data_IF_616633215574
#
_entry.id   IF_616633215574
#
_cell.length_a   1.000
_cell.length_b   1.000
_cell.length_c   1.000
_cell.angle_alpha   90.00
_cell.angle_beta   90.00
_cell.angle_gamma   90.00
#
_symmetry.space_group_name_H-M   'P 1'
#
loop_
_entity.id
_entity.type
_entity.pdbx_description
1 polymer ?
#
# COMPACT_ATOMS: atom_id res chain seq x y z
N UNK A 1 -0.60 -25.58 -55.62
CA UNK A 1 0.80 -25.04 -55.03
C UNK A 1 0.78 -24.25 -54.15
N UNK A 2 0.78 -24.28 -52.66
CA UNK A 2 0.85 -22.83 -51.51
C UNK A 2 2.05 -22.32 -51.54
N UNK A 3 1.75 -20.71 -52.47
CA UNK A 3 2.99 -19.80 -52.09
C UNK A 3 2.82 -19.62 -50.30
N UNK A 4 4.32 -20.03 -49.76
CA UNK A 4 4.53 -19.53 -48.45
C UNK A 4 4.57 -18.32 -48.42
N UNK A 5 3.51 -17.67 -47.85
CA UNK A 5 4.10 -15.78 -47.86
C UNK A 5 5.09 -15.67 -47.04
N UNK A 6 5.86 -14.65 -47.51
CA UNK A 6 7.44 -14.14 -47.23
C UNK A 6 7.28 -13.27 -45.79
N UNK A 7 7.31 -13.89 -44.47
CA UNK A 7 7.19 -13.12 -43.09
C UNK A 7 7.90 -11.74 -44.00
N UNK A 8 7.59 -10.90 -43.16
CA UNK A 8 8.03 -9.27 -43.35
C UNK A 8 9.27 -9.21 -42.83
N UNK A 9 9.78 -8.42 -43.55
CA UNK A 9 11.43 -8.10 -42.63
C UNK A 9 10.69 -7.36 -41.24
N UNK A 10 10.04 -6.61 -40.80
CA UNK A 10 9.56 -6.02 -39.55
C UNK A 10 8.91 -7.06 -38.64
N UNK A 11 8.54 -8.38 -39.01
CA UNK A 11 8.13 -9.68 -38.21
C UNK A 11 9.23 -10.11 -37.57
N UNK A 12 10.31 -10.30 -38.79
CA UNK A 12 11.90 -11.08 -38.23
C UNK A 12 12.67 -10.07 -37.66
N UNK A 13 12.49 -9.25 -37.28
CA UNK A 13 13.32 -7.93 -37.03
C UNK A 13 12.81 -7.95 -35.24
N UNK A 14 11.31 -7.91 -35.19
CA UNK A 14 10.66 -7.52 -33.95
C UNK A 14 10.78 -9.12 -33.21
N UNK A 15 10.66 -10.02 -33.86
CA UNK A 15 10.94 -11.13 -32.88
C UNK A 15 12.16 -11.42 -32.67
N UNK A 16 13.23 -11.02 -33.25
CA UNK A 16 14.71 -10.87 -33.16
C UNK A 16 14.58 -10.44 -31.52
N UNK A 17 14.21 -8.69 -31.84
CA UNK A 17 14.60 -7.80 -30.62
C UNK A 17 13.86 -8.52 -29.40
N UNK A 18 12.79 -8.67 -29.49
CA UNK A 18 12.01 -9.72 -28.43
C UNK A 18 12.77 -10.51 -27.80
N UNK A 19 13.29 -11.44 -28.06
CA UNK A 19 14.38 -12.86 -27.58
C UNK A 19 15.38 -12.15 -27.51
N UNK A 20 15.89 -10.94 -27.45
CA UNK A 20 17.53 -10.41 -27.40
C UNK A 20 16.99 -9.72 -25.94
N UNK A 21 16.03 -8.82 -26.08
CA UNK A 21 15.38 -8.07 -24.83
C UNK A 21 14.68 -9.03 -23.45
N UNK A 22 14.30 -10.12 -23.96
CA UNK A 22 14.14 -10.78 -22.52
C UNK A 22 15.75 -11.37 -22.47
N UNK A 23 16.03 -12.07 -22.98
CA UNK A 23 17.65 -12.28 -22.89
C UNK A 23 18.44 -11.65 -21.89
N UNK A 24 18.57 -9.60 -22.36
CA UNK A 24 18.78 -8.84 -21.36
C UNK A 24 18.20 -8.40 -20.36
N UNK A 25 17.02 -8.71 -20.24
CA UNK A 25 15.95 -8.57 -18.82
C UNK A 25 16.46 -9.57 -18.01
N UNK A 26 16.75 -11.23 -18.02
CA UNK A 26 16.82 -12.01 -17.44
C UNK A 26 18.10 -11.98 -16.98
N UNK A 27 19.21 -11.41 -17.46
CA UNK A 27 20.20 -11.27 -17.61
C UNK A 27 20.82 -10.45 -16.40
N UNK A 28 20.34 -9.45 -16.48
CA UNK A 28 20.44 -8.01 -15.29
C UNK A 28 19.83 -8.32 -13.75
N UNK A 29 18.60 -9.82 -14.11
CA UNK A 29 18.06 -10.45 -12.65
C UNK A 29 19.16 -11.48 -11.91
N UNK A 30 19.80 -12.26 -13.03
CA UNK A 30 21.02 -13.23 -12.85
C UNK A 30 22.13 -12.69 -12.29
N UNK A 31 22.84 -11.34 -12.85
CA UNK A 31 23.75 -10.96 -12.40
C UNK A 31 24.26 -10.93 -10.91
N UNK A 32 25.39 -10.92 -10.52
CA UNK A 32 25.14 -10.96 -9.08
C UNK A 32 26.46 -9.71 -9.03
N UNK A 33 26.83 -8.47 -9.43
CA UNK A 33 28.00 -7.48 -9.90
C UNK A 33 27.54 -6.10 -8.26
N UNK A 34 26.18 -6.65 -8.15
CA UNK A 34 25.48 -5.11 -7.93
C UNK A 34 25.98 -5.22 -6.06
N UNK A 35 26.31 -6.29 -5.65
CA UNK A 35 26.13 -7.08 -4.27
C UNK A 35 27.28 -5.82 -3.15
N UNK A 36 28.35 -5.37 -3.74
CA UNK A 36 29.09 -4.57 -3.07
C UNK A 36 28.44 -3.21 -3.06
N UNK A 37 27.91 -2.67 -4.07
CA UNK A 37 27.17 -1.41 -3.99
C UNK A 37 26.22 -0.85 -3.16
N UNK A 38 25.67 -2.35 -2.95
CA UNK A 38 24.00 -2.14 -2.19
C UNK A 38 24.30 -2.28 -0.70
N UNK A 39 25.54 -3.23 -0.69
CA UNK A 39 25.92 -3.04 1.08
C UNK A 39 26.72 -2.05 1.36
N UNK A 40 27.59 -1.14 0.24
CA UNK A 40 28.01 0.00 0.21
C UNK A 40 26.56 1.44 0.76
N UNK A 41 25.54 1.12 0.66
CA UNK A 41 24.62 1.99 0.13
C UNK A 41 23.67 1.74 1.93
N UNK A 42 23.59 0.57 1.88
CA UNK A 42 22.97 0.20 3.38
C UNK A 42 24.34 1.23 4.64
N UNK A 43 25.42 1.00 4.17
CA UNK A 43 26.34 1.60 4.81
C UNK A 43 26.21 3.28 5.62
N UNK A 44 26.01 3.69 4.34
CA UNK A 44 26.39 4.86 4.00
C UNK A 44 24.86 5.62 3.89
N UNK A 45 23.82 5.35 4.25
CA UNK A 45 22.35 6.19 3.72
C UNK A 45 21.28 5.48 5.21
N UNK A 46 20.74 6.31 5.96
CA UNK A 46 19.86 6.11 6.80
C UNK A 46 18.23 5.94 6.39
N UNK A 47 18.18 6.51 5.27
CA UNK A 47 16.67 5.95 4.54
C UNK A 47 17.12 4.41 3.77
N UNK A 48 18.09 4.92 3.12
CA UNK A 48 18.05 3.04 2.29
C UNK A 48 18.15 2.16 3.63
N UNK A 49 18.70 2.42 4.67
CA UNK A 49 18.24 1.03 5.92
C UNK A 49 17.32 0.92 6.62
N UNK A 50 16.47 2.33 6.37
CA UNK A 50 14.82 2.06 6.79
C UNK A 50 14.18 1.51 5.99
N UNK A 51 14.26 1.62 4.62
CA UNK A 51 13.63 1.12 3.65
C UNK A 51 14.08 -0.22 3.34
N UNK A 52 15.24 -0.54 4.27
CA UNK A 52 15.62 -2.16 3.69
C UNK A 52 14.56 -3.29 5.17
N UNK A 53 14.99 -2.65 6.06
CA UNK A 53 14.03 -3.28 6.77
C UNK A 53 12.67 -3.27 6.82
N UNK A 54 12.36 -1.97 6.62
CA UNK A 54 10.85 -2.49 6.22
C UNK A 54 10.71 -3.52 5.36
N UNK A 55 11.11 -3.22 3.70
CA UNK A 55 11.47 -4.72 2.98
C UNK A 55 11.62 -6.10 3.39
N UNK A 56 11.96 -6.33 5.12
CA UNK A 56 12.63 -7.57 4.93
C UNK A 56 11.31 -8.35 5.87
N UNK A 57 10.07 -7.08 6.31
CA UNK A 57 9.40 -7.58 7.08
C UNK A 57 8.30 -7.55 5.63
N UNK A 58 7.84 -6.42 5.46
CA UNK A 58 6.55 -5.92 4.25
C UNK A 58 6.12 -7.11 2.98
N UNK A 59 7.42 -7.26 2.68
CA UNK A 59 7.17 -7.86 1.48
C UNK A 59 6.87 -9.36 1.73
N UNK A 60 6.77 -9.69 2.92
CA UNK A 60 6.57 -11.76 3.06
C UNK A 60 5.79 -11.94 4.14
N UNK A 61 5.92 -10.61 5.26
CA UNK A 61 4.47 -11.47 6.40
C UNK A 61 3.56 -11.49 6.13
N UNK A 62 2.88 -11.30 4.96
CA UNK A 62 1.37 -11.33 4.31
C UNK A 62 1.01 -12.77 3.84
N UNK A 63 1.92 -13.23 3.22
CA UNK A 63 2.47 -14.43 2.61
C UNK A 63 2.31 -15.79 3.44
N UNK A 64 0.77 -15.55 4.65
CA UNK A 64 0.68 -16.87 5.09
C UNK A 64 -0.54 -17.47 5.59
N UNK A 65 -0.54 -18.37 5.03
CA UNK A 65 -2.11 -19.52 4.66
C UNK A 65 -2.25 -19.42 6.12
N UNK A 66 -2.05 -19.52 7.25
CA UNK A 66 -2.66 -19.69 8.21
C UNK A 66 -3.24 -18.63 8.57
N UNK A 67 -2.87 -17.64 8.39
CA UNK A 67 -3.29 -16.03 8.71
C UNK A 67 -4.35 -16.01 7.71
N UNK A 68 -4.28 -16.38 6.27
CA UNK A 68 -5.47 -15.99 5.30
C UNK A 68 -6.63 -17.01 5.62
N UNK A 69 -6.81 -18.12 5.89
CA UNK A 69 -7.47 -18.76 6.47
C UNK A 69 -8.27 -18.16 7.87
N UNK A 70 -7.32 -17.98 8.86
CA UNK A 70 -7.80 -16.90 9.69
C UNK A 70 -8.97 -15.80 9.93
N UNK A 71 -8.38 -14.98 8.84
CA UNK A 71 -8.72 -13.68 8.11
C UNK A 71 -10.32 -14.43 7.81
N UNK A 72 -10.43 -15.12 6.68
CA UNK A 72 -11.23 -15.44 6.06
C UNK A 72 -12.62 -16.50 6.85
N UNK A 73 -12.27 -17.00 7.32
CA UNK A 73 -12.74 -17.57 8.87
C UNK A 73 -13.88 -16.39 9.79
N UNK A 74 -13.07 -15.12 10.02
CA UNK A 74 -13.56 -13.80 10.78
C UNK A 74 -14.19 -13.10 10.41
N UNK A 75 -14.07 -13.21 8.98
CA UNK A 75 -14.92 -11.97 7.53
C UNK A 75 -16.26 -12.56 7.89
N UNK A 76 -17.11 -11.84 7.62
CA UNK A 76 -18.50 -12.21 6.86
C UNK A 76 -18.64 -12.06 5.36
N UNK A 77 -17.87 -13.19 5.27
CA UNK A 77 -18.05 -13.90 3.69
C UNK A 77 -19.21 -13.59 2.39
N UNK A 78 -20.32 -13.88 3.64
CA UNK A 78 -22.06 -14.11 2.51
C UNK A 78 -22.36 -12.48 2.41
N UNK A 79 -22.42 -11.47 3.59
CA UNK A 79 -22.40 -10.61 3.66
C UNK A 79 -21.77 -9.56 2.53
N UNK A 80 -20.05 -9.89 2.08
CA UNK A 80 -19.25 -9.65 1.05
C UNK A 80 -19.85 -9.83 -0.06
N UNK A 81 -19.78 -10.97 -0.23
CA UNK A 81 -19.92 -12.00 -1.49
C UNK A 81 -21.49 -11.25 -2.03
N UNK A 82 -22.80 -11.15 -1.09
CA UNK A 82 -24.30 -10.78 -1.50
C UNK A 82 -23.81 -9.62 -1.97
N UNK A 83 -23.09 -8.40 -1.45
CA UNK A 83 -23.39 -6.72 -1.84
C UNK A 83 -22.31 -6.99 -3.18
N UNK A 84 -21.04 -7.80 -3.57
CA UNK A 84 -20.80 -7.81 -4.60
C UNK A 84 -21.13 -8.05 -5.88
N UNK A 85 -22.22 -9.26 -5.14
CA UNK A 85 -23.09 -9.74 -6.95
C UNK A 85 -24.26 -8.59 -7.18
N UNK A 86 -24.64 -7.57 -6.19
CA UNK A 86 -25.81 -6.84 -6.49
C UNK A 86 -24.87 -5.58 -7.07
N UNK A 87 -23.55 -5.72 -7.20
CA UNK A 87 -22.73 -4.06 -8.05
C UNK A 87 -23.20 -4.93 -9.44
N UNK A 88 -22.96 -3.81 -10.24
CA UNK A 88 -23.08 -3.47 -12.11
C UNK A 88 -21.85 -4.50 -12.03
N UNK A 89 -21.43 -5.34 -12.88
CA UNK A 89 -20.52 -5.61 -14.20
C UNK A 89 -20.26 -5.80 -15.60
N UNK A 90 -19.74 -5.30 -16.26
CA UNK A 90 -19.56 -4.81 -17.65
C UNK A 90 -19.10 -6.55 -17.99
N UNK A 91 -18.18 -7.18 -17.48
CA UNK A 91 -16.66 -8.20 -17.60
C UNK A 91 -16.81 -8.76 -16.19
N UNK A 92 -16.81 -9.88 -16.44
CA UNK A 92 -16.30 -10.90 -15.21
C UNK A 92 -14.83 -10.10 -14.99
N UNK A 93 -14.20 -9.69 -15.71
CA UNK A 93 -12.98 -8.92 -14.90
C UNK A 93 -12.87 -7.86 -13.73
N UNK A 94 -14.49 -7.32 -13.99
CA UNK A 94 -14.85 -6.25 -12.98
C UNK A 94 -15.17 -6.48 -11.56
N UNK A 95 -15.36 -7.55 -11.83
CA UNK A 95 -16.18 -8.69 -10.44
C UNK A 95 -15.22 -8.56 -9.49
N UNK A 96 -13.97 -8.64 -9.72
CA UNK A 96 -12.22 -8.15 -8.56
C UNK A 96 -12.60 -7.00 -8.11
N UNK A 97 -12.62 -5.99 -9.05
CA UNK A 97 -12.53 -4.35 -8.71
C UNK A 97 -13.71 -4.17 -7.77
N UNK A 98 -14.76 -5.00 -7.89
CA UNK A 98 -16.43 -4.49 -7.31
C UNK A 98 -15.94 -5.55 -5.53
N UNK A 99 -15.31 -6.49 -6.01
CA UNK A 99 -15.12 -7.40 -4.28
C UNK A 99 -14.31 -6.39 -3.45
N UNK A 100 -13.01 -5.74 -4.41
CA UNK A 100 -12.04 -4.80 -3.35
C UNK A 100 -12.76 -3.39 -3.28
N UNK A 101 -13.43 -2.84 -3.68
CA UNK A 101 -14.62 -1.94 -3.33
C UNK A 101 -15.60 -2.09 -1.74
N UNK A 102 -15.65 -3.24 -2.06
CA UNK A 102 -16.71 -3.71 -1.27
C UNK A 102 -16.12 -4.72 0.39
N UNK A 103 -14.66 -4.83 -0.11
CA UNK A 103 -13.74 -4.89 1.16
C UNK A 103 -13.38 -3.90 1.93
N UNK A 104 -13.26 -2.66 1.23
CA UNK A 104 -13.02 -1.35 1.46
C UNK A 104 -14.33 -1.27 2.48
N UNK A 105 -15.38 -1.06 2.00
CA UNK A 105 -16.79 -0.59 2.33
C UNK A 105 -17.44 -1.15 3.63
N UNK A 106 -16.63 -2.79 3.53
CA UNK A 106 -17.41 -3.89 4.93
C UNK A 106 -16.08 -3.22 5.90
N UNK A 107 -15.39 -3.31 5.54
CA UNK A 107 -13.68 -2.84 6.92
C UNK A 107 -14.23 -1.44 7.20
N UNK A 108 -14.07 -0.71 6.84
CA UNK A 108 -14.34 1.28 7.36
C UNK A 108 -15.66 0.59 8.25
N UNK A 109 -16.79 0.11 7.67
CA UNK A 109 -18.35 0.49 7.91
C UNK A 109 -18.78 -0.44 8.78
N UNK A 110 -18.09 -2.01 9.24
CA UNK A 110 -18.71 -3.09 9.92
C UNK A 110 -17.80 -3.43 10.77
N UNK A 111 -16.30 -3.80 9.78
CA UNK A 111 -15.84 -4.51 10.52
C UNK A 111 -14.42 -3.75 11.82
N UNK A 112 -13.88 -3.11 10.86
CA UNK A 112 -12.58 -2.22 11.83
C UNK A 112 -13.03 -0.64 12.76
N UNK A 113 -12.77 -0.26 13.13
CA UNK A 113 -12.74 1.21 13.98
C UNK A 113 -11.51 1.80 14.30
N UNK A 114 -12.14 3.43 14.00
CA UNK A 114 -11.01 4.46 14.00
C UNK A 114 -10.60 4.50 15.63
N UNK A 115 -9.64 4.33 15.85
CA UNK A 115 -8.99 5.08 17.77
C UNK A 115 -8.13 5.89 17.61
N UNK A 116 -8.66 7.13 18.09
CA UNK A 116 -8.02 8.68 18.06
C UNK A 116 -7.42 9.01 19.71
N UNK A 117 -8.55 8.28 20.81
CA UNK A 117 -8.29 7.73 21.92
C UNK A 117 -8.95 6.66 22.33
N UNK A 118 -8.71 5.50 23.09
CA UNK A 118 -9.71 4.42 23.53
C UNK A 118 -10.75 4.78 24.28
N UNK A 119 -12.09 3.42 24.81
CA UNK A 119 -12.62 3.96 25.49
C UNK A 119 -11.84 3.48 26.98
N UNK A 120 -12.43 4.22 28.06
CA UNK A 120 -12.36 3.69 29.12
C UNK A 120 -12.58 2.48 29.69
N UNK A 121 -11.31 1.53 29.97
CA UNK A 121 -12.19 0.10 30.15
C UNK A 121 -13.04 -0.20 31.34
N UNK A 122 -13.13 0.58 32.00
CA UNK A 122 -14.24 0.82 33.35
C UNK A 122 -15.58 1.22 33.00
N UNK A 123 -15.57 2.82 32.32
CA UNK A 123 -16.98 3.06 31.85
C UNK A 123 -17.40 2.46 30.40
N UNK A 124 -17.18 1.93 29.79
CA UNK A 124 -17.37 1.22 28.51
C UNK A 124 -17.28 2.66 27.55
N UNK A 125 -17.98 1.63 26.26
CA UNK A 125 -18.16 2.32 25.11
C UNK A 125 -18.55 3.97 25.06
N UNK A 126 -18.23 4.98 24.18
CA UNK A 126 -18.61 6.05 23.87
C UNK A 126 -17.72 7.12 25.25
N UNK A 127 -16.71 7.12 25.97
CA UNK A 127 -16.16 7.58 27.13
C UNK A 127 -14.83 8.04 26.68
N UNK A 128 -13.98 7.67 25.70
CA UNK A 128 -13.31 8.12 24.76
C UNK A 128 -13.13 9.80 24.92
N UNK A 129 -14.00 10.23 25.59
CA UNK A 129 -14.22 11.29 25.31
C UNK A 129 -13.15 12.16 26.63
N UNK A 130 -13.72 11.40 27.92
CA UNK A 130 -13.25 11.48 28.95
C UNK A 130 -11.53 11.11 29.58
N UNK A 131 -11.04 10.50 28.18
CA UNK A 131 -9.45 9.71 28.36
C UNK A 131 -8.81 11.33 27.97
N UNK A 132 -7.59 11.12 29.17
CA UNK A 132 -6.31 11.89 28.58
C UNK A 132 -4.85 11.36 28.86
N UNK A 133 -4.43 11.75 27.60
CA UNK A 133 -3.23 10.96 27.31
C UNK A 133 -2.30 11.28 28.53
N UNK A 134 -1.89 9.96 28.96
CA UNK A 134 -0.97 10.64 30.03
C UNK A 134 0.82 10.29 30.02
N UNK A 135 1.01 9.60 28.89
CA UNK A 135 2.21 9.26 28.33
C UNK A 135 2.18 7.83 27.18
N UNK A 136 3.55 7.15 27.25
CA UNK A 136 3.89 6.52 26.30
C UNK A 136 5.10 5.21 27.02
N UNK A 137 4.32 4.09 27.19
CA UNK A 137 5.19 3.21 27.92
C UNK A 137 5.32 1.98 27.07
N UNK A 138 6.22 0.98 27.42
CA UNK A 138 6.97 -0.05 26.55
C UNK A 138 5.53 -1.11 26.68
N UNK A 139 5.11 -2.11 26.12
CA UNK A 139 4.43 -3.05 26.42
C UNK A 139 4.83 -4.43 27.42
N UNK A 140 4.11 -4.84 28.20
CA UNK A 140 3.66 -5.75 29.22
C UNK A 140 3.58 -7.32 28.32
N UNK A 141 3.80 -8.10 29.06
CA UNK A 141 4.40 -9.74 28.69
C UNK A 141 3.37 -10.19 27.12
N UNK A 142 2.00 -9.39 27.90
CA UNK A 142 0.84 -10.02 26.83
C UNK A 142 1.16 -9.48 25.64
N UNK A 143 1.11 -8.15 25.64
CA UNK A 143 1.12 -7.00 24.65
C UNK A 143 2.27 -7.49 23.34
N UNK A 144 2.82 -7.78 24.33
CA UNK A 144 5.00 -7.95 23.64
C UNK A 144 4.82 -9.50 22.60
N UNK A 145 3.78 -10.42 22.91
CA UNK A 145 3.87 -11.28 22.40
C UNK A 145 3.48 -11.53 20.61
N UNK A 146 2.56 -9.88 20.57
CA UNK A 146 1.75 -9.39 19.31
C UNK A 146 2.54 -8.23 18.72
N UNK A 147 3.65 -8.54 18.51
CA UNK A 147 4.56 -7.97 17.71
C UNK A 147 4.18 -5.76 18.46
N UNK A 148 3.82 -5.70 19.78
CA UNK A 148 3.82 -4.40 20.23
C UNK A 148 4.90 -4.09 20.36
N UNK A 149 5.18 -2.39 20.10
CA UNK A 149 6.58 -1.73 20.64
C UNK A 149 6.36 -0.63 21.52
N UNK A 150 4.68 -0.07 21.54
CA UNK A 150 4.58 0.74 22.14
C UNK A 150 2.98 0.96 22.94
N UNK A 151 3.19 1.74 24.30
CA UNK A 151 1.76 1.82 24.32
C UNK A 151 1.20 2.73 25.14
N UNK A 152 0.34 3.17 24.57
CA UNK A 152 -0.52 4.38 24.82
C UNK A 152 -0.92 4.56 25.81
N UNK A 153 -1.00 5.03 27.06
CA UNK A 153 -1.32 5.12 28.29
C UNK A 153 -2.32 6.54 28.22
N UNK A 154 -4.04 6.04 28.58
CA UNK A 154 -5.00 7.41 28.83
C UNK A 154 -5.46 6.97 30.33
N UNK A 155 -5.99 8.39 30.87
CA UNK A 155 -6.37 8.25 32.55
C UNK A 155 -7.80 9.25 31.95
N UNK A 156 -8.67 8.31 32.59
CA UNK A 156 -9.78 8.65 32.21
C UNK A 156 -10.66 10.04 33.84
N UNK A 157 -10.98 11.29 33.04
CA UNK A 157 -11.23 12.08 34.10
C UNK A 157 -12.35 11.92 34.86
N UNK A 158 -13.33 10.88 34.63
CA UNK A 158 -14.64 10.60 34.96
C UNK A 158 -14.49 9.39 36.30
N UNK A 159 -13.51 8.21 36.00
CA UNK A 159 -13.42 7.26 36.87
C UNK A 159 -12.13 7.32 37.48
N UNK A 160 -11.05 8.17 36.88
CA UNK A 160 -9.56 7.56 36.93
C UNK A 160 -9.36 6.59 36.51
N UNK A 161 -9.94 5.33 36.01
CA UNK A 161 -9.10 3.71 35.58
C UNK A 161 -8.25 4.62 34.67
N UNK A 162 -6.88 3.97 34.39
CA UNK A 162 -5.97 3.89 33.59
C UNK A 162 -6.39 2.90 32.59
N UNK A 163 -5.98 3.28 31.00
CA UNK A 163 -6.42 2.47 30.01
C UNK A 163 -4.91 2.08 29.16
N UNK A 164 -4.85 1.44 28.54
CA UNK A 164 -4.02 0.96 27.71
C UNK A 164 -4.40 0.62 26.27
N UNK A 165 -3.68 1.53 25.46
CA UNK A 165 -3.87 1.42 23.88
C UNK A 165 -2.52 0.98 23.33
N UNK A 166 -2.55 -0.30 23.39
CA UNK A 166 -1.50 -0.88 22.89
C UNK A 166 -1.83 -1.27 21.42
N UNK A 167 -0.24 -0.47 20.11
CA UNK A 167 0.09 -0.74 19.25
C UNK A 167 0.47 -1.57 18.43
N UNK A 168 -0.10 -2.76 18.05
CA UNK A 168 0.14 -3.90 17.68
C UNK A 168 0.32 -3.72 15.86
N UNK A 169 1.76 -4.92 15.99
CA UNK A 169 1.98 -4.93 14.44
C UNK A 169 1.39 -6.47 13.93
N UNK A 170 1.23 -7.26 14.56
CA UNK A 170 0.65 -8.66 14.40
C UNK A 170 -0.61 -8.62 13.72
N UNK A 171 -0.88 -8.39 12.49
CA UNK A 171 -2.17 -8.39 11.76
C UNK A 171 -3.34 -9.30 12.19
N UNK A 172 -3.07 -10.73 12.87
CA UNK A 172 -4.05 -11.44 13.08
C UNK A 172 -4.73 -10.79 14.72
N UNK A 173 -3.62 -10.42 15.40
CA UNK A 173 -3.92 -9.32 16.83
C UNK A 173 -5.02 -8.53 16.11
N UNK A 174 -4.96 -7.78 14.83
CA UNK A 174 -6.04 -6.56 14.65
C UNK A 174 -7.41 -7.31 14.33
N UNK A 175 -7.32 -8.71 13.75
CA UNK A 175 -8.56 -9.30 13.85
C UNK A 175 -9.82 -9.00 14.99
N UNK A 176 -8.84 -9.30 16.40
CA UNK A 176 -9.58 -9.56 17.40
C UNK A 176 -10.01 -7.70 17.75
N UNK A 177 -8.49 -7.13 18.15
CA UNK A 177 -8.91 -5.78 18.52
C UNK A 177 -9.77 -5.21 17.73
N UNK A 178 -9.92 -4.99 16.34
CA UNK A 178 -11.22 -4.37 15.67
C UNK A 178 -10.80 -2.77 15.83
N UNK A 179 -9.89 -2.03 15.83
CA UNK A 179 -9.65 -0.89 16.09
C UNK A 179 -8.27 -0.61 16.09
N UNK A 180 -7.90 0.73 15.28
CA UNK A 180 -6.34 1.52 15.78
C UNK A 180 -6.70 2.73 14.54
N UNK A 181 -5.18 3.36 14.00
CA UNK A 181 -5.02 4.31 13.37
C UNK A 181 -4.58 3.86 11.93
N UNK A 182 -3.90 4.96 11.30
CA UNK A 182 -3.36 4.31 9.76
C UNK A 182 -2.56 2.99 9.36
N UNK A 183 -1.88 2.77 10.61
CA UNK A 183 -0.70 1.42 10.51
C UNK A 183 -1.81 0.38 10.43
N UNK A 184 -2.19 0.21 11.35
CA UNK A 184 -2.91 -0.85 12.00
C UNK A 184 -3.92 -1.38 10.55
N UNK A 185 -5.15 -0.01 10.43
CA UNK A 185 -5.81 -0.06 8.94
C UNK A 185 -5.34 -0.84 7.88
N UNK A 186 -4.37 -0.19 7.88
CA UNK A 186 -3.35 -0.50 5.84
C UNK A 186 -2.49 -2.32 6.24
N UNK A 187 -2.09 -2.20 8.00
CA UNK A 187 -1.62 -3.97 7.73
C UNK A 187 -2.68 -4.08 7.72
N UNK A 188 -4.06 -4.57 8.63
CA UNK A 188 -4.64 -5.25 8.19
C UNK A 188 -5.51 -5.73 7.55
N UNK A 189 -5.41 -4.61 5.97
CA UNK A 189 -6.50 -4.65 5.36
C UNK A 189 -5.50 -4.99 3.84
N UNK A 190 -4.08 -4.96 3.94
CA UNK A 190 -3.01 -5.44 3.07
C UNK A 190 -3.28 -6.78 3.28
N UNK A 191 -3.14 -7.57 4.72
CA UNK A 191 -3.71 -9.17 5.10
C UNK A 191 -4.44 -9.33 4.55
N UNK A 192 -5.84 -8.76 4.44
CA UNK A 192 -6.98 -9.03 3.75
C UNK A 192 -7.41 -9.62 2.86
N UNK A 193 -6.60 -8.32 1.74
CA UNK A 193 -6.66 -7.96 0.60
C UNK A 193 -5.90 -9.85 0.07
N UNK A 194 -4.67 -9.66 0.57
CA UNK A 194 -3.54 -11.42 0.35
C UNK A 194 -4.50 -12.06 0.33
N UNK A 195 -5.03 -12.23 1.36
CA UNK A 195 -6.10 -13.66 1.57
C UNK A 195 -7.26 -14.07 0.71
N UNK A 196 -7.96 -13.14 -0.08
CA UNK A 196 -8.71 -13.21 -1.14
C UNK A 196 -7.74 -13.59 -2.22
N UNK A 197 -6.20 -13.68 -2.14
CA UNK A 197 -5.23 -13.95 -3.51
C UNK A 197 -4.71 -12.87 -4.29
N UNK A 198 -5.79 -11.69 -3.80
CA UNK A 198 -5.34 -10.37 -4.63
C UNK A 198 -3.85 -10.25 -4.46
N UNK A 199 -3.46 -8.95 -5.48
CA UNK A 199 -2.14 -8.88 -5.65
C UNK A 199 -2.31 -7.54 -4.86
N UNK A 200 -1.53 -7.17 -3.75
CA UNK A 200 -1.55 -5.95 -3.06
C UNK A 200 0.04 -5.89 -3.07
N UNK A 201 -0.05 -4.43 -2.41
CA UNK A 201 0.78 -3.38 -2.38
C UNK A 201 0.89 -2.72 -0.88
N UNK A 202 1.63 -2.74 0.37
CA UNK A 202 1.48 -2.01 1.27
C UNK A 202 2.30 -0.36 0.80
N UNK A 203 2.16 0.42 0.91
CA UNK A 203 2.32 1.56 0.35
C UNK A 203 2.68 2.56 1.70
N UNK A 204 4.35 3.03 1.99
CA UNK A 204 4.92 3.89 3.08
C UNK A 204 4.87 5.27 2.49
N UNK A 205 4.17 6.17 3.03
CA UNK A 205 4.79 7.71 2.83
C UNK A 205 5.53 8.19 3.96
N UNK A 206 6.34 8.84 3.55
CA UNK A 206 7.25 9.17 5.25
C UNK A 206 7.03 10.28 5.87
N UNK A 207 6.11 11.07 5.61
CA UNK A 207 5.05 11.76 6.16
C UNK A 207 3.80 10.93 7.38
N UNK A 208 4.62 10.22 7.64
CA UNK A 208 3.09 9.68 8.76
C UNK A 208 1.83 9.32 8.17
N UNK A 209 2.10 8.77 7.21
CA UNK A 209 1.05 7.87 6.55
C UNK A 209 1.35 6.45 5.87
N UNK A 210 -0.21 5.64 5.69
CA UNK A 210 0.35 4.17 4.78
C UNK A 210 -0.97 3.92 4.54
N UNK A 211 -0.78 3.60 3.21
CA UNK A 211 -2.63 2.69 2.57
C UNK A 211 -2.11 1.55 2.00
N UNK A 212 -2.65 1.21 0.66
CA UNK A 212 -2.55 0.11 0.05
C UNK A 212 -2.66 0.10 -1.56
N UNK A 213 -2.03 -0.47 -2.31
CA UNK A 213 -2.37 -0.42 -3.98
C UNK A 213 -2.89 -2.16 -3.95
N UNK A 214 -3.82 -2.19 -4.77
CA UNK A 214 -4.00 -3.22 -5.61
C UNK A 214 -3.68 -3.43 -7.04
N UNK A 215 -3.80 -4.21 -7.30
CA UNK A 215 -3.24 -4.61 -9.28
C UNK A 215 -4.36 -5.36 -9.46
N UNK A 216 -5.44 -4.17 -10.25
CA UNK A 216 -6.53 -4.57 -10.83
C UNK A 216 -6.23 -5.13 -12.06
N UNK A 217 -6.98 -6.59 -12.55
CA UNK A 217 -7.35 -7.08 -13.63
C UNK A 217 -7.82 -6.63 -14.68
N UNK A 218 -8.49 -5.81 -14.25
CA UNK A 218 -9.99 -5.10 -15.41
C UNK A 218 -9.48 -3.78 -15.74
N UNK A 219 -8.33 -2.77 -14.79
CA UNK A 219 -7.90 -1.83 -15.18
C UNK A 219 -6.06 -1.82 -15.88
N UNK A 220 -5.59 -3.28 -15.80
CA UNK A 220 -4.55 -3.53 -15.54
C UNK A 220 -3.51 -2.83 -15.32
N UNK A 221 -3.42 -2.30 -14.49
CA UNK A 221 -2.33 -1.78 -13.71
C UNK A 221 -2.66 -1.60 -12.03
N UNK A 222 -1.78 -0.66 -11.01
CA UNK A 222 -1.53 -0.75 -9.74
C UNK A 222 -2.48 0.27 -9.61
N UNK A 223 -4.11 -0.18 -8.21
CA UNK A 223 -4.73 0.99 -8.02
C UNK A 223 -4.80 1.44 -6.64
N UNK A 224 -4.43 2.55 -6.40
CA UNK A 224 -4.67 2.90 -5.04
C UNK A 224 -6.01 2.93 -4.01
N UNK A 225 -5.98 2.57 -2.77
CA UNK A 225 -6.44 2.15 -1.72
C UNK A 225 -6.22 2.54 -0.53
N UNK A 226 -7.00 3.65 -0.12
CA UNK A 226 -7.06 3.61 1.51
C UNK A 226 -7.98 3.11 1.97
N UNK A 227 -7.89 2.29 3.07
CA UNK A 227 -8.95 1.97 3.97
C UNK A 227 -9.79 2.57 5.07
N UNK A 228 -9.09 3.54 5.45
CA UNK A 228 -9.09 4.83 6.48
C UNK A 228 -10.14 5.52 5.83
N UNK A 229 -9.81 5.99 4.42
CA UNK A 229 -10.99 6.69 3.46
C UNK A 229 -12.00 6.43 2.62
N UNK A 230 -12.14 4.39 2.60
CA UNK A 230 -13.24 3.76 2.01
C UNK A 230 -12.17 4.07 0.75
N UNK A 231 -11.02 4.56 -0.23
CA UNK A 231 -11.02 5.08 -1.08
C UNK A 231 -10.52 4.56 -2.07
N UNK A 232 -11.17 4.02 -3.44
CA UNK A 232 -10.88 3.33 -4.70
C UNK A 232 -10.50 4.34 -5.90
N UNK A 233 -8.80 4.18 -6.40
CA UNK A 233 -8.23 4.87 -7.54
C UNK A 233 -8.13 6.13 -6.98
N UNK A 234 -8.01 7.19 -6.35
CA UNK A 234 -8.04 8.29 -6.10
C UNK A 234 -6.27 8.65 -5.72
N UNK A 235 -5.57 8.43 -5.80
CA UNK A 235 -3.90 8.72 -5.37
C UNK A 235 -3.71 10.21 -5.31
N UNK A 236 -4.72 11.26 -5.39
CA UNK A 236 -4.62 12.49 -5.61
C UNK A 236 -5.40 13.25 -3.94
N UNK A 237 -5.72 11.86 -3.33
CA UNK A 237 -6.59 12.23 -2.25
C UNK A 237 -5.65 13.47 -1.03
N UNK A 238 -4.14 13.05 -0.97
CA UNK A 238 -3.63 13.57 0.17
C UNK A 238 -2.74 14.88 -0.54
N UNK A 239 -2.14 14.49 -1.69
CA UNK A 239 -1.51 16.30 -2.11
C UNK A 239 -2.66 17.02 -2.67
N UNK A 240 -3.95 16.49 -3.34
CA UNK A 240 -4.69 17.74 -3.61
C UNK A 240 -5.46 17.67 -2.62
N UNK A 241 -6.73 16.86 -1.60
CA UNK A 241 -7.35 17.15 -1.12
C UNK A 241 -6.98 17.14 0.41
N UNK A 242 -6.20 16.60 0.80
CA UNK A 242 -5.72 17.02 2.03
C UNK A 242 -4.49 18.20 2.17
N UNK A 243 -4.25 18.69 1.39
CA UNK A 243 -3.20 19.29 0.59
C UNK A 243 -1.87 19.09 1.29
N UNK A 244 -1.57 17.80 1.42
CA UNK A 244 -0.10 17.25 2.23
C UNK A 244 1.00 17.63 1.42
N UNK A 245 1.98 17.82 1.99
CA UNK A 245 3.22 18.02 1.29
C UNK A 245 4.19 16.62 1.76
N UNK A 246 4.57 16.30 1.17
CA UNK A 246 5.38 14.75 0.97
C UNK A 246 6.60 14.77 0.00
N UNK A 247 7.13 13.88 0.68
CA UNK A 247 8.92 13.49 0.25
C UNK A 247 8.79 12.64 -0.50
N UNK A 248 8.63 11.19 0.09
CA UNK A 248 8.62 9.56 -0.66
C UNK A 248 7.21 8.88 -0.64
N UNK A 249 7.42 7.96 -1.47
CA UNK A 249 6.27 7.23 -1.58
C UNK A 249 6.65 6.16 -2.08
N UNK A 250 7.10 4.49 -0.64
CA UNK A 250 7.16 3.44 -1.09
C UNK A 250 6.37 2.49 -1.13
N UNK A 251 6.30 1.51 -2.31
CA UNK A 251 5.85 -0.02 -2.13
C UNK A 251 6.44 -1.09 -1.92
N UNK A 252 5.45 -1.56 -1.23
CA UNK A 252 5.97 -3.28 -1.11
C UNK A 252 4.91 -4.47 -0.97
N UNK A 253 5.63 -5.51 -1.47
CA UNK A 253 5.14 -6.55 -2.25
C UNK A 253 5.86 -7.81 -1.97
N UNK A 254 5.53 -8.54 -2.45
CA UNK A 254 6.33 -10.01 -2.22
C UNK A 254 7.52 -10.47 -3.29
N UNK A 255 7.19 -9.48 -4.26
CA UNK A 255 8.03 -9.51 -5.72
C UNK A 255 8.34 -8.04 -6.32
N UNK A 256 8.12 -7.47 -5.41
CA UNK A 256 8.22 -6.02 -6.22
C UNK A 256 8.52 -4.58 -4.60
N UNK A 257 9.46 -4.04 -4.72
CA UNK A 257 9.94 -2.89 -4.12
C UNK A 257 9.98 -1.72 -5.09
N UNK A 258 8.98 -0.15 -5.10
CA UNK A 258 9.55 0.46 -5.76
C UNK A 258 8.78 1.58 -5.43
N UNK A 259 9.54 2.65 -5.89
CA UNK A 259 9.30 4.10 -5.81
C UNK A 259 8.29 4.55 -6.16
N UNK A 260 6.97 4.86 -5.57
CA UNK A 260 5.43 5.24 -6.18
C UNK A 260 5.01 6.52 -6.14
N UNK A 261 6.10 7.88 -5.46
CA UNK A 261 6.00 9.07 -5.38
C UNK A 261 5.76 9.88 -6.28
N UNK A 262 5.97 9.62 -7.74
CA UNK A 262 5.17 10.31 -8.81
C UNK A 262 3.80 9.96 -8.83
N UNK A 263 3.18 9.05 -8.63
CA UNK A 263 1.90 9.08 -8.59
C UNK A 263 0.80 9.95 -7.36
N UNK A 264 1.66 9.85 -6.10
CA UNK A 264 0.78 10.40 -4.99
C UNK A 264 1.41 11.97 -4.71
N UNK A 265 2.53 11.95 -5.55
CA UNK A 265 3.48 13.39 -4.56
C UNK A 265 3.28 14.26 -6.10
N UNK A 266 1.84 14.72 -6.66
CA UNK A 266 1.60 15.62 -7.88
C UNK A 266 1.31 16.62 -7.36
N UNK A 267 1.62 17.58 -6.29
CA UNK A 267 1.25 19.02 -5.62
C UNK A 267 2.43 18.88 -4.03
N UNK A 268 2.65 20.04 -3.68
CA UNK A 268 3.39 20.27 -2.66
C UNK A 268 4.53 19.27 -2.43
N UNK A 269 5.38 18.69 -3.32
CA UNK A 269 6.75 17.93 -3.22
C UNK A 269 7.47 18.47 -2.48
N UNK A 270 7.87 18.06 -1.16
CA UNK A 270 8.77 18.77 -0.39
C UNK A 270 10.23 18.45 -0.83
N UNK A 271 11.56 18.84 -0.46
CA UNK A 271 12.90 18.11 -0.72
C UNK A 271 13.30 17.17 -0.20
N UNK A 272 13.63 16.01 -1.73
CA UNK A 272 13.77 14.68 -1.84
C UNK A 272 15.64 14.82 -1.63
N UNK A 273 16.61 14.99 -0.28
CA UNK A 273 17.45 15.10 0.10
C UNK A 273 17.96 14.03 1.04
N UNK A 274 17.24 12.98 1.71
CA UNK A 274 17.28 11.62 2.42
C UNK A 274 18.40 10.51 1.44
N UNK A 275 18.05 10.69 0.27
CA UNK A 275 19.29 9.52 -0.84
C UNK A 275 19.14 10.32 -2.36
N UNK A 276 20.31 10.24 -2.52
CA UNK A 276 20.02 10.46 -4.02
C UNK A 276 18.91 9.70 -5.06
N UNK A 277 18.48 10.06 -6.19
CA UNK A 277 17.29 9.45 -6.88
C UNK A 277 18.05 8.02 -7.72
N UNK A 278 19.14 8.32 -7.95
CA UNK A 278 19.74 7.45 -8.44
C UNK A 278 20.08 5.99 -7.48
N UNK A 279 20.73 6.55 -6.48
CA UNK A 279 20.72 5.37 -5.60
C UNK A 279 19.28 4.72 -4.49
N UNK A 280 18.43 5.76 -5.32
CA UNK A 280 17.06 4.67 -4.50
C UNK A 280 16.50 4.48 -5.60
N UNK A 281 16.48 4.81 -7.05
CA UNK A 281 16.08 3.59 -8.12
C UNK A 281 16.66 2.56 -7.91
N UNK A 282 18.24 2.40 -7.33
CA UNK A 282 19.31 1.22 -7.73
C UNK A 282 18.59 0.27 -6.32
N UNK A 283 18.50 1.23 -5.12
CA UNK A 283 17.79 0.36 -4.06
C UNK A 283 16.55 -0.23 -4.45
N UNK A 284 15.67 0.11 -5.23
CA UNK A 284 14.49 -0.18 -5.30
C UNK A 284 14.83 -1.60 -5.90
N UNK A 285 15.29 -1.13 -7.20
CA UNK A 285 15.95 -2.49 -8.20
C UNK A 285 16.58 -3.48 -7.83
N UNK A 286 17.96 -2.93 -6.94
CA UNK A 286 18.13 -4.27 -5.96
C UNK A 286 17.57 -5.07 -5.35
N UNK A 287 16.82 -4.45 -4.66
CA UNK A 287 15.58 -5.32 -3.42
C UNK A 287 14.46 -6.08 -4.44
N UNK A 288 13.98 -5.72 -5.35
CA UNK A 288 13.08 -6.07 -6.23
C UNK A 288 13.92 -7.60 -7.07
N UNK A 289 15.48 -7.02 -7.55
CA UNK A 289 16.22 -8.60 -8.03
C UNK A 289 16.08 -9.69 -6.98
N UNK A 290 16.59 -8.95 -5.74
CA UNK A 290 16.87 -10.22 -4.20
C UNK A 290 15.32 -10.94 -4.30
N UNK A 291 14.17 -10.37 -4.36
CA UNK A 291 12.80 -10.77 -4.41
C UNK A 291 12.67 -11.85 -5.31
N UNK A 292 12.92 -11.08 -5.98
CA UNK A 292 12.47 -12.40 -7.74
C UNK A 292 13.59 -13.11 -7.63
N UNK A 293 14.81 -13.65 -7.05
CA UNK A 293 15.44 -14.44 -7.14
C UNK A 293 14.99 -15.92 -7.68
N UNK A 294 14.41 -16.18 -6.69
CA UNK A 294 13.77 -18.04 -6.22
C UNK A 294 12.82 -18.14 -8.14
N UNK A 295 12.73 -17.41 -8.95
CA UNK A 295 11.29 -17.36 -10.00
C UNK A 295 11.94 -17.56 -11.20
N UNK A 296 10.83 -17.79 -12.28
CA UNK A 296 11.26 -18.32 -13.15
C UNK A 296 11.58 -17.29 -14.39
N UNK A 297 12.66 -17.92 -15.32
CA UNK A 297 13.09 -16.85 -16.29
C UNK A 297 11.18 -15.72 -16.66
N UNK A 298 10.17 -16.75 -17.23
CA UNK A 298 9.29 -16.34 -17.80
C UNK A 298 8.82 -15.19 -16.72
N UNK A 299 8.11 -15.62 -15.80
CA UNK A 299 8.11 -15.05 -14.62
C UNK A 299 8.34 -13.74 -14.58
N UNK A 300 10.18 -13.67 -14.26
CA UNK A 300 11.08 -12.15 -14.38
C UNK A 300 10.77 -11.09 -15.11
N UNK A 301 10.32 -12.20 -16.39
CA UNK A 301 10.23 -11.26 -17.42
C UNK A 301 8.61 -10.48 -17.91
N UNK A 302 7.68 -11.36 -17.46
CA UNK A 302 5.92 -10.84 -17.07
C UNK A 302 6.48 -9.63 -16.21
N UNK A 303 7.21 -9.90 -15.38
CA UNK A 303 7.23 -8.99 -13.78
C UNK A 303 7.43 -7.44 -14.06
N UNK A 304 8.70 -7.78 -14.86
CA UNK A 304 9.45 -6.80 -15.43
C UNK A 304 8.76 -5.86 -16.78
N UNK A 305 8.11 -6.24 -17.40
CA UNK A 305 7.33 -6.06 -18.65
C UNK A 305 5.88 -4.92 -17.48
N UNK A 306 5.56 -5.72 -16.95
CA UNK A 306 4.50 -4.97 -15.90
C UNK A 306 4.89 -3.60 -15.18
N UNK A 307 6.33 -3.60 -14.57
CA UNK A 307 6.68 -2.54 -14.04
C UNK A 307 7.72 -1.43 -14.85
N UNK A 308 8.17 -1.81 -16.24
CA UNK A 308 8.05 -0.85 -16.63
C UNK A 308 7.08 -0.12 -17.91
N UNK A 309 5.95 -0.95 -17.23
CA UNK A 309 4.58 -0.27 -17.88
C UNK A 309 3.96 0.62 -17.19
N UNK A 310 4.43 0.17 -15.75
CA UNK A 310 3.75 1.07 -14.71
C UNK A 310 4.60 2.28 -14.37
N UNK A 311 5.97 2.45 -14.76
CA UNK A 311 7.23 3.67 -14.99
C UNK A 311 6.65 4.33 -16.23
N UNK A 312 5.84 3.62 -17.35
CA UNK A 312 5.33 4.70 -18.32
C UNK A 312 4.09 5.69 -17.91
N UNK A 313 3.35 4.81 -17.11
CA UNK A 313 2.19 5.85 -16.54
C UNK A 313 2.23 7.15 -15.86
N UNK A 314 3.72 6.77 -15.19
CA UNK A 314 4.13 8.00 -15.01
C UNK A 314 4.86 9.25 -15.44
N UNK A 315 5.40 8.76 -16.73
CA UNK A 315 6.12 9.99 -17.49
C UNK A 315 4.39 11.06 -18.15
N UNK A 316 4.56 12.11 -18.02
CA UNK A 316 4.15 13.21 -18.30
C UNK A 316 3.44 12.92 -19.73
N UNK A 317 2.31 12.84 -20.03
CA UNK A 317 2.00 12.50 -21.80
C UNK A 317 1.95 14.21 -22.25
N UNK A 318 2.74 14.72 -23.18
CA UNK A 318 2.17 16.36 -23.86
C UNK A 318 1.18 16.08 -24.26
N UNK A 319 0.52 17.42 -23.54
CA UNK A 319 -1.08 17.54 -23.74
C UNK A 319 -1.21 17.20 -25.40
N UNK A 320 -2.10 16.44 -25.75
CA UNK A 320 -2.51 16.38 -26.31
C UNK A 320 -3.99 17.60 -26.55
N UNK A 321 -4.07 18.07 -27.59
CA UNK A 321 -5.10 20.06 -27.54
C UNK A 321 -6.24 18.94 -27.80
N UNK A 322 -6.73 18.14 -27.10
CA UNK A 322 -8.22 17.53 -27.13
C UNK A 322 -8.19 17.69 -25.30
N UNK A 323 -8.86 18.89 -24.32
CA UNK A 323 -8.60 18.63 -22.91
C UNK A 323 -10.34 17.47 -22.48
N UNK A 324 -9.76 16.49 -22.66
CA UNK A 324 -10.70 15.15 -21.98
C UNK A 324 -10.51 14.44 -21.40
N UNK A 325 -8.82 14.00 -21.29
CA UNK A 325 -8.43 12.98 -21.09
C UNK A 325 -6.73 12.72 -19.49
N UNK A 326 -7.53 13.91 -18.82
CA UNK A 326 -6.79 13.99 -17.35
C UNK A 326 -7.20 14.18 -16.19
N UNK A 327 -8.61 14.35 -16.01
CA UNK A 327 -9.05 13.83 -15.12
C UNK A 327 -9.96 12.73 -14.44
N UNK A 328 -9.15 12.18 -13.64
CA UNK A 328 -9.55 11.09 -12.59
C UNK A 328 -10.98 12.16 -12.31
N UNK A 329 -11.92 11.68 -12.34
CA UNK A 329 -13.04 12.47 -11.72
C UNK A 329 -13.25 12.46 -10.64
N UNK A 330 -12.54 13.86 -9.39
CA UNK A 330 -12.34 14.09 -8.26
C UNK A 330 -13.95 14.44 -8.42
N UNK A 331 -14.67 12.96 -7.11
CA UNK A 331 -16.13 12.80 -7.18
C UNK A 331 -16.32 13.74 -6.19
N UNK A 332 -15.25 14.50 -5.77
CA UNK A 332 -15.50 15.54 -4.35
C UNK A 332 -14.05 16.04 -4.69
N UNK A 333 -13.82 17.37 -5.34
CA UNK A 333 -12.26 18.39 -5.21
C UNK A 333 -13.09 19.16 -3.70
N UNK A 334 -11.99 19.04 -2.94
CA UNK A 334 -11.89 19.70 -1.84
C UNK A 334 -12.65 19.01 -0.24
N UNK A 335 -12.48 17.78 -0.31
CA UNK A 335 -12.94 17.00 0.78
C UNK A 335 -12.00 16.82 1.44
N UNK A 336 -11.72 17.25 2.69
CA UNK A 336 -10.61 17.10 3.54
C UNK A 336 -10.73 15.90 4.05
N UNK A 337 -9.41 15.25 4.82
CA UNK A 337 -9.39 13.90 5.52
C UNK A 337 -10.28 13.72 6.33
N UNK A 338 -10.98 12.56 5.75
CA UNK A 338 -12.07 12.25 7.03
C UNK A 338 -11.56 11.30 8.34
N UNK A 339 -10.54 10.43 8.10
CA UNK A 339 -10.11 9.69 9.54
C UNK A 339 -9.80 10.52 10.27
N UNK A 340 -9.18 10.54 11.67
CA UNK A 340 -8.76 11.75 12.57
C UNK A 340 -9.94 12.28 13.22
N UNK A 341 -9.75 13.11 14.65
CA UNK A 341 -10.37 13.89 15.18
C UNK A 341 -10.19 15.27 14.11
N UNK A 342 -11.12 16.24 14.59
CA UNK A 342 -11.21 17.78 13.63
C UNK A 342 -9.71 18.49 13.98
N UNK A 343 -9.53 18.55 15.19
CA UNK A 343 -8.34 18.90 16.20
C UNK A 343 -7.12 18.36 15.14
N UNK A 344 -6.62 16.88 14.95
CA UNK A 344 -6.49 16.65 14.21
C UNK A 344 -5.75 17.01 13.29
N UNK A 345 -6.59 17.21 12.54
CA UNK A 345 -6.71 17.36 10.92
C UNK A 345 -6.08 18.75 10.84
N UNK A 346 -6.99 19.88 11.64
CA UNK A 346 -6.50 20.64 11.63
C UNK A 346 -5.12 21.35 11.84
N UNK A 347 -4.81 20.61 13.00
CA UNK A 347 -3.05 20.56 13.52
C UNK A 347 -2.13 20.24 12.20
N UNK A 348 -2.77 19.22 11.15
CA UNK A 348 -1.66 19.36 10.44
C UNK A 348 -2.39 19.63 9.06
N UNK A 349 -3.25 20.72 8.78
CA UNK A 349 -3.77 21.22 7.89
C UNK A 349 -4.25 19.92 6.74
N UNK A 350 -4.53 18.95 6.84
CA UNK A 350 -5.62 17.82 6.39
C UNK A 350 -7.08 18.16 6.40
N UNK A 351 -7.69 19.34 6.48
CA UNK A 351 -9.02 19.57 6.88
C UNK A 351 -9.95 20.10 4.96
N UNK A 352 -9.03 20.50 4.53
CA UNK A 352 -9.78 20.45 2.86
C UNK A 352 -9.60 21.67 2.46
N UNK A 353 -9.12 23.04 3.27
CA UNK A 353 -9.04 24.15 3.09
C UNK A 353 -7.92 24.45 1.78
#
# INVERSE_FOLDING_TARGET
MSEAGTTSIYERVSTMFLKKYKDYVIGKYRDASDAHRFHELLRSNGLARELYGSSQRLCTIYDNADWHSKVLETLDLELIYSNVDKMPKKTEEEYTDNLVKELLRYFKQDFFRWCNQPDCDKCGPGSSKFQKAIGVVGPNGEEAKYDCHAVELYKCNACGTETRFARYNDPVKLLETRKGRCGEWANLFTLILKSFGLEARYVWNREDHVWNEYYSPFLKRWVHLDSCEQSFDQPYIYAINWNKSMSYCVAYSSDTVTDVSKRYIIKNQLPRDQIKEDDLQFFCYYVTKQLRSSLKDDEIYNLDCRDNLEKLEWVPKPSSSDGKDAATNASNPGAGRESGSAEWKQQRGEDGK
#
